data_IF_541483704514
#
_entry.id   IF_541483704514
#
_cell.length_a   1.000
_cell.length_b   1.000
_cell.length_c   1.000
_cell.angle_alpha   90.00
_cell.angle_beta   90.00
_cell.angle_gamma   90.00
#
_symmetry.space_group_name_H-M   'P 1'
#
loop_
_entity.id
_entity.type
_entity.pdbx_description
1 polymer ?
#
# COMPACT_ATOMS: atom_id res chain seq x y z
N UNK A 1 9.28 31.82 -19.14
CA UNK A 1 9.10 31.07 -17.91
C UNK A 1 9.31 31.20 -16.89
N UNK A 2 8.45 31.22 -15.61
CA UNK A 2 9.45 31.90 -14.32
C UNK A 2 9.77 30.23 -13.59
N UNK A 3 10.83 30.72 -13.24
CA UNK A 3 11.25 29.38 -12.58
C UNK A 3 10.78 28.85 -11.53
N UNK A 4 10.68 27.60 -11.48
CA UNK A 4 9.61 26.91 -10.30
C UNK A 4 10.68 27.18 -9.11
N UNK A 5 9.89 27.20 -7.61
CA UNK A 5 10.87 27.84 -6.64
C UNK A 5 11.28 26.26 -6.10
N UNK A 6 12.50 26.95 -5.46
CA UNK A 6 13.40 25.87 -4.80
C UNK A 6 12.64 24.79 -3.91
N UNK A 7 13.08 23.66 -3.90
CA UNK A 7 12.24 22.37 -3.29
C UNK A 7 10.82 21.90 -4.02
N UNK A 8 10.80 22.62 -5.05
CA UNK A 8 8.94 22.41 -5.72
C UNK A 8 9.15 21.10 -6.09
N UNK A 9 10.04 20.28 -6.89
CA UNK A 9 10.50 18.73 -7.05
C UNK A 9 10.09 18.05 -5.94
N UNK A 10 10.86 18.36 -5.06
CA UNK A 10 10.65 17.52 -4.07
C UNK A 10 9.44 17.36 -3.52
N UNK A 11 8.90 18.42 -2.98
CA UNK A 11 7.46 18.45 -2.67
C UNK A 11 6.09 17.63 -3.68
N UNK A 12 6.39 17.93 -4.80
CA UNK A 12 5.90 16.93 -6.09
C UNK A 12 5.85 15.62 -6.19
N UNK A 13 7.01 15.04 -5.88
CA UNK A 13 7.57 13.86 -5.37
C UNK A 13 6.63 13.51 -4.08
N UNK A 14 6.79 13.95 -3.21
CA UNK A 14 6.17 13.25 -2.04
C UNK A 14 4.00 13.73 -1.80
N UNK A 15 3.79 14.86 -2.98
CA UNK A 15 2.60 14.34 -3.32
C UNK A 15 2.11 13.19 -4.06
N UNK A 16 2.84 13.56 -4.87
CA UNK A 16 2.58 11.97 -6.12
C UNK A 16 2.62 9.84 -5.46
N UNK A 17 3.57 10.52 -4.17
CA UNK A 17 3.79 9.26 -3.40
C UNK A 17 3.05 8.96 -2.57
N UNK A 18 2.40 10.04 -1.88
CA UNK A 18 0.91 10.58 -0.70
C UNK A 18 0.08 9.53 -1.60
N UNK A 19 -0.63 10.20 -3.03
CA UNK A 19 -1.51 10.03 -3.78
C UNK A 19 -1.30 8.31 -4.25
N UNK A 20 -0.56 8.16 -4.72
CA UNK A 20 -0.10 6.72 -5.07
C UNK A 20 -0.13 5.63 -4.06
N UNK A 21 0.15 5.93 -2.86
CA UNK A 21 -0.15 5.08 -1.29
C UNK A 21 -0.90 4.76 -1.00
N UNK A 22 -2.44 6.23 -1.42
CA UNK A 22 -3.67 6.25 -1.03
C UNK A 22 -4.41 5.05 -2.27
N UNK A 23 -4.21 5.30 -3.60
CA UNK A 23 -4.57 4.11 -4.57
C UNK A 23 -4.05 2.87 -4.32
N UNK A 24 -2.88 2.50 -4.00
CA UNK A 24 -2.68 1.14 -3.52
C UNK A 24 -3.72 0.61 -2.25
N UNK A 25 -4.03 1.46 -1.47
CA UNK A 25 -4.82 1.22 -0.13
C UNK A 25 -5.93 0.56 -0.65
N UNK A 26 -6.48 1.34 -1.48
CA UNK A 26 -8.03 1.16 -2.22
C UNK A 26 -7.85 0.28 -2.58
N UNK A 27 -7.07 0.21 -3.98
CA UNK A 27 -7.03 -1.22 -5.08
C UNK A 27 -6.93 -2.60 -3.57
N UNK A 28 -6.22 -2.14 -2.64
CA UNK A 28 -5.40 -3.70 -2.22
C UNK A 28 -6.93 -3.88 -1.01
N UNK A 29 -7.54 -3.07 -0.70
CA UNK A 29 -8.88 -3.06 -0.12
C UNK A 29 -10.08 -3.64 -1.18
N UNK A 30 -9.98 -3.04 -2.71
CA UNK A 30 -11.29 -4.15 -3.30
C UNK A 30 -10.90 -5.16 -3.77
N UNK A 31 -9.28 -5.70 -3.65
CA UNK A 31 -9.10 -6.99 -3.93
C UNK A 31 -9.38 -8.18 -3.23
N UNK A 32 -9.37 -7.31 -1.91
CA UNK A 32 -9.58 -8.38 -0.75
C UNK A 32 -11.19 -8.29 -0.94
N UNK A 33 -11.90 -7.50 -0.86
CA UNK A 33 -13.42 -7.89 -0.93
C UNK A 33 -14.07 -8.63 -2.12
N UNK A 34 -13.04 -8.45 -2.68
CA UNK A 34 -14.03 -9.71 -4.21
C UNK A 34 -13.26 -11.09 -4.01
N UNK A 35 -11.94 -11.19 -3.29
CA UNK A 35 -11.24 -12.10 -2.57
C UNK A 35 -12.63 -12.69 -1.70
N UNK A 36 -13.18 -12.30 -0.69
CA UNK A 36 -13.95 -12.42 0.13
C UNK A 36 -15.34 -12.90 -0.70
N UNK A 37 -15.72 -12.13 -1.26
CA UNK A 37 -16.84 -12.39 -1.84
C UNK A 37 -16.67 -13.98 -2.34
N UNK A 38 -15.91 -13.81 -3.99
CA UNK A 38 -15.83 -15.11 -4.69
C UNK A 38 -15.56 -16.55 -3.22
N UNK A 39 -14.37 -16.28 -2.37
CA UNK A 39 -14.22 -17.80 -1.78
C UNK A 39 -16.04 -17.94 -0.74
N UNK A 40 -16.90 -16.99 -0.37
CA UNK A 40 -18.16 -17.14 -0.19
C UNK A 40 -18.85 -18.03 -0.94
N UNK A 41 -19.07 -17.51 -2.40
CA UNK A 41 -19.74 -18.21 -3.49
C UNK A 41 -18.98 -19.04 -4.16
N UNK A 42 -17.75 -19.81 -4.73
CA UNK A 42 -16.94 -20.50 -5.36
C UNK A 42 -17.41 -21.91 -4.17
N UNK A 43 -18.02 -23.06 -4.92
CA UNK A 43 -18.01 -24.42 -3.92
C UNK A 43 -16.92 -25.01 -4.69
N UNK A 44 -16.89 -25.90 -3.62
CA UNK A 44 -15.33 -27.18 -4.15
C UNK A 44 -15.56 -28.02 -2.75
N UNK A 45 -15.81 -29.61 -3.18
CA UNK A 45 -15.60 -30.67 -2.11
C UNK A 45 -17.26 -30.61 -1.53
N UNK A 46 -17.98 -30.29 -2.05
CA UNK A 46 -19.50 -29.82 -1.78
C UNK A 46 -19.55 -28.78 -0.62
N UNK A 47 -18.59 -27.56 -0.54
CA UNK A 47 -18.98 -26.36 0.31
C UNK A 47 -18.31 -25.03 -0.51
N UNK A 48 -18.48 -23.82 0.24
CA UNK A 48 -18.10 -22.96 -0.68
C UNK A 48 -16.63 -22.77 0.10
N UNK A 49 -15.23 -22.99 -0.70
CA UNK A 49 -14.02 -22.32 -0.34
C UNK A 49 -13.27 -22.02 0.96
N UNK A 50 -14.73 -20.82 1.19
CA UNK A 50 -14.29 -20.00 2.53
C UNK A 50 -14.56 -20.41 3.51
N UNK A 51 -14.71 -21.72 3.47
CA UNK A 51 -15.06 -22.52 4.77
C UNK A 51 -13.73 -23.72 5.27
N UNK A 52 -12.42 -23.71 4.13
CA UNK A 52 -11.06 -24.24 4.19
C UNK A 52 -10.67 -23.07 4.82
N UNK A 53 -9.63 -24.02 5.93
CA UNK A 53 -8.99 -22.94 6.67
C UNK A 53 -7.98 -22.46 6.55
N UNK A 54 -7.17 -23.11 5.18
CA UNK A 54 -6.07 -22.70 4.28
C UNK A 54 -6.54 -21.05 3.45
N UNK A 55 -8.20 -21.35 2.93
CA UNK A 55 -8.13 -19.73 2.71
C UNK A 55 -8.52 -18.98 3.88
N UNK A 56 -9.21 -19.33 4.76
CA UNK A 56 -9.46 -18.35 5.76
C UNK A 56 -8.13 -17.73 6.61
N UNK A 57 -6.93 -18.28 6.70
CA UNK A 57 -5.67 -17.91 7.02
C UNK A 57 -5.07 -16.89 5.98
N UNK A 58 -5.52 -17.06 4.91
CA UNK A 58 -4.83 -16.47 3.67
C UNK A 58 -5.71 -15.18 3.50
N UNK A 59 -6.77 -14.87 3.43
CA UNK A 59 -7.71 -13.91 3.68
C UNK A 59 -7.45 -12.81 4.92
N UNK A 60 -7.36 -13.64 5.80
CA UNK A 60 -7.04 -12.81 7.18
C UNK A 60 -5.67 -12.42 6.96
N UNK A 61 -4.43 -12.87 6.47
CA UNK A 61 -3.53 -12.16 6.46
C UNK A 61 -3.41 -11.46 5.38
N UNK A 62 -4.25 -11.26 4.54
CA UNK A 62 -4.58 -9.92 3.33
C UNK A 62 -5.39 -8.78 4.05
N UNK A 63 -6.32 -9.25 4.94
CA UNK A 63 -6.91 -8.37 5.59
C UNK A 63 -5.90 -7.39 6.85
N UNK A 64 -5.04 -7.76 6.94
CA UNK A 64 -4.12 -7.51 8.40
C UNK A 64 -3.14 -6.46 7.29
N UNK A 65 -2.52 -6.70 6.30
CA UNK A 65 -2.01 -6.25 5.22
C UNK A 65 -2.54 -5.03 4.45
N UNK A 66 -3.84 -5.12 4.50
CA UNK A 66 -4.89 -3.66 3.84
C UNK A 66 -5.12 -2.43 4.98
N UNK A 67 -5.01 -3.52 6.31
CA UNK A 67 -5.24 -2.29 7.27
C UNK A 67 -3.97 -1.86 7.77
N UNK A 68 -3.00 -2.72 7.65
CA UNK A 68 -1.31 -1.71 7.80
C UNK A 68 -1.64 -0.58 6.88
N UNK A 69 -1.00 -1.01 5.62
CA UNK A 69 -1.70 -0.25 4.35
C UNK A 69 -2.49 1.23 4.65
N UNK A 70 -3.68 0.64 4.94
CA UNK A 70 -4.74 1.53 5.31
C UNK A 70 -4.16 2.77 5.82
N UNK A 71 -3.75 2.45 7.15
CA UNK A 71 -3.68 2.97 8.79
C UNK A 71 -2.38 3.83 8.21
N UNK A 72 -1.17 3.13 7.77
CA UNK A 72 -0.50 4.31 7.24
C UNK A 72 -0.28 5.32 6.01
N UNK A 73 -1.26 5.15 5.34
CA UNK A 73 -1.73 6.09 4.36
C UNK A 73 -2.46 7.28 4.75
N UNK A 74 -3.42 6.80 5.86
CA UNK A 74 -4.53 7.72 6.50
C UNK A 74 -3.32 8.11 7.45
N UNK A 75 -2.52 7.94 8.48
CA UNK A 75 -1.61 8.69 8.71
C UNK A 75 -0.54 9.87 8.27
N UNK A 76 -0.26 9.18 7.25
CA UNK A 76 0.55 10.19 6.22
C UNK A 76 -0.13 11.49 5.36
N UNK A 77 -1.66 11.11 5.57
CA UNK A 77 -2.48 12.20 5.01
C UNK A 77 -2.44 12.90 6.11
N UNK A 78 -3.37 12.64 7.66
CA UNK A 78 -3.05 13.36 8.68
C UNK A 78 -1.76 14.63 8.73
N UNK A 79 -0.84 13.71 8.48
CA UNK A 79 0.45 14.77 9.28
C UNK A 79 0.34 15.94 7.99
N UNK A 80 0.66 15.22 6.75
CA UNK A 80 1.20 16.80 5.29
C UNK A 80 0.07 17.45 6.07
N UNK A 81 -1.74 17.26 6.40
CA UNK A 81 -2.51 18.34 6.32
C UNK A 81 -2.00 19.01 8.03
N UNK A 82 -1.68 18.16 8.81
CA UNK A 82 -0.98 19.17 10.49
C UNK A 82 -0.07 19.75 10.45
N UNK A 83 1.23 19.00 9.47
CA UNK A 83 2.33 19.94 9.13
C UNK A 83 3.00 20.43 8.00
N UNK A 84 1.98 20.47 6.79
CA UNK A 84 2.65 20.52 5.66
C UNK A 84 3.72 19.88 4.98
N UNK A 85 3.48 19.45 3.61
CA UNK A 85 4.31 18.43 2.58
C UNK A 85 5.78 18.66 2.96
N UNK A 86 6.19 19.89 3.01
CA UNK A 86 7.52 20.52 3.27
C UNK A 86 7.91 19.87 4.83
N UNK A 87 7.41 19.69 5.59
CA UNK A 87 7.93 19.32 6.77
C UNK A 87 8.57 17.76 7.00
N UNK A 88 9.73 17.82 7.89
CA UNK A 88 10.67 16.36 7.51
C UNK A 88 9.39 15.28 7.81
N UNK A 89 8.90 15.40 9.03
CA UNK A 89 7.43 14.57 9.20
C UNK A 89 6.80 13.70 8.34
N UNK A 90 6.20 15.14 7.50
CA UNK A 90 5.95 14.72 6.33
C UNK A 90 6.65 13.79 5.46
N UNK A 91 7.40 13.67 5.20
CA UNK A 91 8.84 13.38 4.16
C UNK A 91 8.36 11.57 5.27
N UNK A 92 8.90 11.77 6.34
CA UNK A 92 8.48 10.14 7.18
C UNK A 92 7.65 9.38 6.54
N UNK A 93 6.76 10.38 7.07
CA UNK A 93 5.19 9.44 6.73
C UNK A 93 4.93 9.05 5.56
N UNK A 94 5.19 9.85 4.69
CA UNK A 94 4.88 9.62 3.31
C UNK A 94 5.55 8.32 3.07
N UNK A 95 6.88 8.28 3.12
CA UNK A 95 8.11 7.68 2.53
C UNK A 95 7.63 6.47 3.19
N UNK A 96 7.51 6.35 4.26
CA UNK A 96 6.85 5.02 5.49
C UNK A 96 5.44 4.07 4.74
N UNK A 97 4.63 4.84 4.21
CA UNK A 97 3.44 5.06 3.60
C UNK A 97 3.35 4.60 2.18
N UNK A 98 4.24 4.97 1.53
CA UNK A 98 4.35 4.05 0.22
C UNK A 98 5.19 3.26 0.31
N UNK A 99 6.35 2.32 1.23
CA UNK A 99 6.54 1.67 1.40
C UNK A 99 5.91 0.54 1.79
N UNK A 100 5.41 0.60 2.49
CA UNK A 100 4.14 0.11 3.40
C UNK A 100 2.80 -0.56 2.69
N UNK A 101 2.47 0.43 1.95
CA UNK A 101 1.13 -0.12 0.78
C UNK A 101 1.92 -0.61 -0.10
N UNK A 102 3.63 -0.63 -0.80
CA UNK A 102 3.57 -1.67 -2.14
C UNK A 102 3.64 -2.84 -1.55
N UNK A 103 4.72 -2.91 -0.19
CA UNK A 103 4.10 -4.20 0.56
C UNK A 103 3.19 -5.42 0.17
N UNK A 104 2.28 -4.35 1.24
CA UNK A 104 0.55 -4.75 0.92
C UNK A 104 0.29 -4.95 -0.62
N UNK A 105 0.07 -4.13 -1.35
CA UNK A 105 -0.36 -4.36 -2.87
C UNK A 105 0.64 -6.24 -3.53
N UNK A 106 1.82 -6.11 -2.76
CA UNK A 106 2.26 -7.65 -3.56
C UNK A 106 1.92 -8.58 -2.71
N UNK A 107 1.40 -8.63 -1.50
CA UNK A 107 1.03 -9.31 -0.54
C UNK A 107 -0.19 -9.63 -0.84
N UNK A 108 -1.23 -8.82 -0.98
CA UNK A 108 -2.81 -9.03 -1.41
C UNK A 108 -3.00 -9.65 -2.64
N UNK A 109 -2.43 -8.89 -3.65
CA UNK A 109 -2.29 -9.24 -5.20
C UNK A 109 -2.09 -10.50 -5.10
N UNK A 110 -0.61 -11.22 -4.48
CA UNK A 110 -0.69 -12.78 -4.87
C UNK A 110 -1.88 -13.61 -3.79
N UNK A 111 -2.22 -13.22 -2.52
CA UNK A 111 -3.12 -13.72 -2.12
C UNK A 111 -4.46 -14.05 -2.62
N UNK A 112 -4.66 -12.85 -2.99
CA UNK A 112 -6.00 -13.05 -3.96
C UNK A 112 -6.38 -13.69 -5.06
N UNK A 113 -5.05 -14.02 -6.14
CA UNK A 113 -4.80 -14.93 -7.44
C UNK A 113 -4.37 -16.15 -6.66
N UNK A 114 -4.31 -16.33 -5.34
CA UNK A 114 -4.31 -17.46 -5.12
C UNK A 114 -5.49 -18.35 -4.37
N UNK A 115 -6.45 -17.29 -4.45
CA UNK A 115 -8.00 -17.67 -3.83
C UNK A 115 -8.73 -17.81 -5.12
N UNK A 116 -8.78 -17.28 -5.87
CA UNK A 116 -9.32 -17.17 -7.57
C UNK A 116 -8.67 -18.25 -7.97
N UNK A 117 -7.56 -18.90 -8.26
CA UNK A 117 -6.82 -20.19 -8.95
C UNK A 117 -6.77 -19.21 -10.18
N UNK A 118 -6.94 -20.37 -11.36
CA UNK A 118 -6.87 -19.97 -12.71
C UNK A 118 -8.40 -18.72 -13.44
N UNK A 119 -8.97 -18.69 -12.92
CA UNK A 119 -10.03 -17.66 -13.31
C UNK A 119 -9.72 -16.22 -13.04
N UNK A 120 -8.68 -16.17 -12.10
CA UNK A 120 -8.03 -14.66 -11.45
C UNK A 120 -7.18 -14.55 -12.65
N UNK A 121 -7.21 -15.13 -13.53
CA UNK A 121 -5.84 -14.55 -14.68
C UNK A 121 -6.64 -14.60 -16.20
N UNK A 122 -8.03 -14.61 -16.12
CA UNK A 122 -8.50 -14.51 -17.23
C UNK A 122 -9.14 -13.43 -17.44
N UNK A 123 -9.21 -12.80 -18.65
CA UNK A 123 -10.43 -11.46 -18.97
C UNK A 123 -11.47 -11.47 -18.73
N UNK A 124 -12.11 -12.68 -18.25
CA UNK A 124 -13.73 -12.60 -17.29
C UNK A 124 -13.92 -12.44 -16.22
N UNK A 125 -12.66 -12.20 -15.75
CA UNK A 125 -12.71 -11.54 -14.01
C UNK A 125 -12.13 -10.60 -14.12
N UNK A 126 -12.58 -9.37 -13.19
CA UNK A 126 -12.05 -8.38 -12.91
C UNK A 126 -11.00 -8.40 -11.94
N UNK A 127 -10.51 -9.27 -10.98
CA UNK A 127 -9.52 -9.37 -10.11
C UNK A 127 -8.21 -8.83 -10.98
N UNK A 128 -8.11 -9.38 -12.36
CA UNK A 128 -6.70 -8.54 -13.02
C UNK A 128 -6.85 -7.06 -13.20
N UNK A 129 -7.76 -6.58 -13.35
CA UNK A 129 -8.35 -5.01 -13.05
C UNK A 129 -7.64 -4.57 -12.20
N UNK A 130 -7.52 -5.02 -10.88
CA UNK A 130 -7.21 -4.44 -9.43
C UNK A 130 -5.63 -4.87 -9.44
N UNK A 131 -5.33 -6.08 -9.66
CA UNK A 131 -3.80 -6.89 -9.24
C UNK A 131 -2.96 -5.94 -9.89
N UNK A 132 -3.30 -5.98 -11.33
CA UNK A 132 -2.24 -4.80 -12.41
C UNK A 132 -2.15 -3.76 -12.23
N UNK A 133 -3.08 -3.21 -11.76
CA UNK A 133 -2.94 -1.84 -11.18
C UNK A 133 -1.98 -1.96 -9.27
N UNK A 134 -2.37 -2.77 -8.71
CA UNK A 134 -1.34 -2.92 -7.42
C UNK A 134 0.09 -3.53 -8.12
N UNK A 135 0.57 -4.05 -9.04
CA UNK A 135 1.79 -4.58 -9.20
C UNK A 135 2.20 -3.29 -9.97
N UNK A 136 1.64 -2.13 -10.98
CA UNK A 136 2.20 -1.16 -11.85
C UNK A 136 2.71 0.17 -10.62
N UNK A 137 1.57 0.16 -10.04
CA UNK A 137 1.59 1.35 -9.22
C UNK A 137 2.09 1.37 -8.11
N UNK A 138 3.16 0.15 -7.16
CA UNK A 138 4.03 0.14 -6.17
C UNK A 138 5.24 0.99 -6.83
N UNK A 139 5.50 0.75 -8.02
CA UNK A 139 6.16 0.79 -8.92
C UNK A 139 6.70 2.38 -9.58
N UNK A 140 5.22 3.09 -9.51
CA UNK A 140 5.28 4.31 -9.92
C UNK A 140 5.46 5.43 -8.85
N UNK A 141 5.54 6.32 -8.86
CA UNK A 141 6.07 7.61 -7.51
C UNK A 141 7.19 7.04 -7.18
N UNK A 142 8.09 6.75 -7.14
CA UNK A 142 9.24 5.88 -6.65
C UNK A 142 8.81 4.26 -6.25
N UNK A 143 9.75 3.52 -6.68
CA UNK A 143 9.96 2.16 -5.64
C UNK A 143 9.81 2.06 -4.45
N UNK A 144 9.75 1.02 -3.60
CA UNK A 144 9.65 0.10 -2.36
C UNK A 144 10.95 0.45 -2.08
N UNK A 145 11.62 0.31 -2.54
CA UNK A 145 13.48 0.75 -2.87
C UNK A 145 14.06 1.65 -2.26
N UNK A 146 13.85 2.62 -2.90
CA UNK A 146 14.27 4.22 -2.99
C UNK A 146 13.49 4.67 -1.83
N UNK A 147 11.89 4.26 -1.77
CA UNK A 147 11.61 5.00 -0.23
C UNK A 147 11.87 4.93 1.17
N UNK A 148 12.40 3.40 1.27
CA UNK A 148 13.06 2.56 2.17
C UNK A 148 14.36 3.14 2.21
N UNK A 149 15.00 3.66 1.55
CA UNK A 149 16.24 3.70 1.34
C UNK A 149 16.49 5.27 1.88
N UNK A 150 15.36 6.31 1.71
CA UNK A 150 15.02 7.68 2.16
C UNK A 150 14.67 7.92 3.77
N UNK A 151 14.26 6.51 4.13
CA UNK A 151 13.42 6.40 5.31
C UNK A 151 14.57 6.04 5.52
N UNK A 152 15.74 5.56 5.42
CA UNK A 152 17.14 5.09 6.44
C UNK A 152 18.20 6.24 6.23
N UNK A 153 18.28 7.12 5.60
CA UNK A 153 18.50 8.84 5.79
C UNK A 153 18.27 9.64 6.62
N UNK A 154 16.84 9.42 6.69
CA UNK A 154 15.91 10.36 7.85
C UNK A 154 16.57 10.03 8.94
N UNK A 155 16.37 8.13 9.33
CA UNK A 155 16.17 8.17 10.43
C UNK A 155 17.93 7.94 10.85
N UNK A 156 19.40 7.93 10.08
CA UNK A 156 20.35 7.72 10.36
C UNK A 156 20.49 9.50 10.74
N UNK A 157 19.93 10.21 10.07
CA UNK A 157 20.33 11.69 10.11
C UNK A 157 20.04 12.17 11.68
N UNK A 158 18.24 11.66 11.92
CA UNK A 158 17.78 12.36 13.38
C UNK A 158 18.89 11.28 14.49
N UNK A 159 19.57 10.45 14.46
CA UNK A 159 20.26 9.74 15.24
C UNK A 159 19.37 9.09 16.29
N UNK A 160 20.02 8.43 17.34
CA UNK A 160 19.32 7.86 18.69
C UNK A 160 18.33 8.41 19.16
N UNK A 161 18.67 9.70 19.64
CA UNK A 161 17.80 10.18 20.40
C UNK A 161 16.65 11.04 19.59
N UNK A 162 17.30 11.56 18.56
CA UNK A 162 15.84 12.46 17.39
C UNK A 162 14.85 11.01 16.92
N UNK A 163 15.44 9.99 16.87
CA UNK A 163 14.64 8.81 16.41
C UNK A 163 13.15 8.64 16.49
N UNK A 164 12.72 8.58 17.44
CA UNK A 164 11.37 8.25 18.43
C UNK A 164 10.74 9.56 18.33
N UNK A 165 11.14 10.78 18.78
CA UNK A 165 10.40 12.34 18.55
C UNK A 165 10.28 12.11 16.66
N UNK A 166 10.94 12.24 16.06
CA UNK A 166 10.81 12.00 14.19
C UNK A 166 9.14 10.85 14.51
N UNK A 167 9.50 9.50 14.56
CA UNK A 167 8.52 8.44 14.40
C UNK A 167 6.95 8.78 15.32
N UNK A 168 7.07 9.65 16.08
CA UNK A 168 5.65 9.56 16.84
C UNK A 168 5.46 10.98 17.26
N UNK A 169 5.92 11.90 16.46
CA UNK A 169 5.92 13.05 16.07
C UNK A 169 4.04 13.59 15.26
#
# INVERSE_FOLDING_TARGET
AAAAPEGAAGQFALRAALWRATLLAGAARGALGRSVGYAGEREQFGRPIGRFQAIQQQLALAAAEVAAGGAAAESAARVVVRDGIAAPTAELAVASAKVRTGEAATAVARIAHQVHGAIGFTREHDLRLTTTRLWAWREEDGTDGQWAARIGELVLAAGPDGLWPLVTA
#
